data_IF_899106902008
#
_entry.id   IF_899106902008
#
_cell.length_a   1.000
_cell.length_b   1.000
_cell.length_c   1.000
_cell.angle_alpha   90.00
_cell.angle_beta   90.00
_cell.angle_gamma   90.00
#
_symmetry.space_group_name_H-M   'P 1'
#
loop_
_entity.id
_entity.type
_entity.pdbx_description
1 polymer ?
#
# COMPACT_ATOMS: atom_id res chain seq x y z
N UNK A 1 20.51 -4.71 13.64
CA UNK A 1 20.54 -4.73 12.39
C UNK A 1 20.43 -5.85 11.99
N UNK A 2 19.05 -5.74 10.93
CA UNK A 2 18.76 -6.90 9.99
C UNK A 2 18.88 -7.55 9.29
N UNK A 3 19.63 -8.79 8.96
CA UNK A 3 20.01 -8.95 7.68
C UNK A 3 18.60 -9.41 7.35
N UNK A 4 18.67 -9.77 5.50
CA UNK A 4 17.74 -10.54 4.95
C UNK A 4 17.90 -12.61 5.63
N UNK A 5 17.67 -13.35 5.09
CA UNK A 5 18.35 -14.44 5.43
C UNK A 5 19.44 -14.81 4.22
N UNK A 6 19.75 -14.40 2.96
CA UNK A 6 20.60 -14.21 2.39
C UNK A 6 21.86 -13.94 2.64
N UNK A 7 21.56 -12.65 3.43
CA UNK A 7 22.29 -11.81 4.32
C UNK A 7 23.00 -10.85 3.20
N UNK A 8 22.44 -10.27 2.06
CA UNK A 8 22.64 -9.08 1.04
C UNK A 8 21.71 -8.41 1.42
N UNK A 9 20.66 -7.97 2.10
CA UNK A 9 19.72 -6.76 2.23
C UNK A 9 20.43 -6.15 3.38
N UNK A 10 20.42 -5.14 3.90
CA UNK A 10 20.24 -4.58 5.26
C UNK A 10 18.49 -3.77 5.13
N UNK A 11 18.19 -4.81 5.77
CA UNK A 11 16.25 -4.88 5.92
C UNK A 11 16.31 -3.76 7.15
N UNK A 12 15.30 -2.38 6.44
CA UNK A 12 14.90 -1.30 7.23
C UNK A 12 13.02 -1.59 7.64
N UNK A 13 12.80 -2.36 6.47
CA UNK A 13 11.12 -2.21 6.99
C UNK A 13 10.40 -3.78 7.04
N UNK A 14 9.79 -4.30 7.88
CA UNK A 14 9.35 -5.72 8.00
C UNK A 14 7.84 -5.16 8.00
N UNK A 15 7.00 -6.13 6.94
CA UNK A 15 5.40 -6.27 6.81
C UNK A 15 5.54 -6.47 8.38
N UNK A 16 3.84 -7.00 8.82
CA UNK A 16 3.42 -6.95 10.38
C UNK A 16 3.51 -8.60 10.73
N UNK A 17 3.17 -9.47 9.96
CA UNK A 17 3.65 -10.85 9.82
C UNK A 17 5.04 -11.24 9.56
N UNK A 18 5.62 -10.17 9.02
CA UNK A 18 7.27 -10.83 8.77
C UNK A 18 7.17 -11.82 7.30
N UNK A 19 6.32 -11.61 6.71
CA UNK A 19 5.96 -12.45 5.35
C UNK A 19 6.76 -11.50 4.47
N UNK A 20 6.98 -10.34 4.09
CA UNK A 20 7.75 -9.60 3.76
C UNK A 20 8.99 -8.68 4.37
N UNK A 21 9.95 -7.56 3.69
CA UNK A 21 10.88 -6.92 4.38
C UNK A 21 11.30 -6.13 3.18
N UNK A 22 11.54 -5.20 3.23
CA UNK A 22 12.33 -3.91 2.51
C UNK A 22 13.79 -3.75 2.77
N UNK A 23 14.62 -3.69 1.78
CA UNK A 23 16.33 -3.39 2.55
C UNK A 23 16.92 -2.57 1.39
N UNK A 24 18.30 -2.25 1.79
CA UNK A 24 19.00 -1.60 1.15
C UNK A 24 19.99 -2.90 0.90
N UNK A 25 20.56 -2.92 -0.51
CA UNK A 25 21.71 -3.86 -0.87
C UNK A 25 23.15 -3.63 -0.16
N UNK A 26 23.60 -4.38 0.57
CA UNK A 26 25.23 -4.04 1.03
C UNK A 26 26.08 -3.40 0.44
N UNK A 27 26.41 -4.16 -1.02
CA UNK A 27 27.00 -3.20 -2.20
C UNK A 27 26.73 -1.90 -2.27
N UNK A 28 25.61 -1.46 -2.51
CA UNK A 28 25.26 0.09 -2.19
C UNK A 28 24.78 0.90 -1.05
N UNK A 29 25.20 0.01 0.15
CA UNK A 29 25.36 1.24 1.44
C UNK A 29 25.86 2.44 1.28
N UNK A 30 27.29 2.98 0.66
CA UNK A 30 27.87 4.09 0.67
C UNK A 30 27.09 4.94 -0.15
N UNK A 31 25.84 4.76 -1.22
CA UNK A 31 25.29 5.38 -2.16
C UNK A 31 24.27 6.61 -0.81
N UNK A 32 24.16 7.62 -1.19
CA UNK A 32 23.85 8.83 -0.68
C UNK A 32 22.23 8.39 -0.62
N UNK A 33 21.79 7.80 -1.81
CA UNK A 33 20.26 7.66 -1.54
C UNK A 33 19.99 6.39 -2.31
N UNK A 34 20.19 4.96 -1.23
CA UNK A 34 21.06 3.58 -2.63
C UNK A 34 19.02 2.89 -3.00
N UNK A 35 19.15 1.63 -3.96
CA UNK A 35 18.20 1.47 -3.96
C UNK A 35 17.65 0.65 -3.16
N UNK A 36 16.51 -0.04 -3.29
CA UNK A 36 15.56 -0.84 -2.15
C UNK A 36 15.19 -1.90 -3.01
N UNK A 37 15.54 -3.70 -2.28
CA UNK A 37 14.95 -4.02 -2.49
C UNK A 37 13.64 -5.04 -1.60
N UNK A 38 12.56 -5.18 -2.66
CA UNK A 38 11.85 -6.53 -2.03
C UNK A 38 12.22 -7.59 -1.42
N UNK A 39 12.24 -8.40 -0.51
CA UNK A 39 12.10 -9.51 -0.28
C UNK A 39 10.90 -10.28 0.14
N UNK A 40 10.31 -11.30 0.14
CA UNK A 40 8.61 -11.55 0.31
C UNK A 40 8.53 -13.17 -0.02
N UNK A 41 7.36 -14.31 0.58
CA UNK A 41 7.64 -15.12 0.81
C UNK A 41 6.99 -15.80 -0.50
N UNK A 42 6.40 -14.88 -1.52
CA UNK A 42 5.49 -14.69 -2.87
C UNK A 42 7.29 -14.91 -4.09
N UNK A 43 8.21 -14.80 -3.38
CA UNK A 43 8.80 -14.77 -4.37
C UNK A 43 9.53 -16.35 -4.62
N UNK A 44 9.55 -16.75 -5.55
CA UNK A 44 9.91 -18.17 -6.01
C UNK A 44 11.54 -19.17 -5.29
N UNK A 45 12.17 -17.84 -4.96
CA UNK A 45 13.80 -18.65 -4.83
C UNK A 45 13.82 -17.95 -3.04
N UNK A 46 12.84 -17.48 -2.81
CA UNK A 46 12.85 -16.97 -1.15
C UNK A 46 14.37 -15.36 -1.14
N UNK A 47 14.80 -15.11 -2.18
CA UNK A 47 15.56 -13.71 -2.49
C UNK A 47 15.18 -12.93 -2.22
N UNK A 48 15.55 -12.05 -3.23
CA UNK A 48 14.55 -10.66 -3.22
C UNK A 48 14.98 -9.71 -5.08
N UNK A 49 14.60 -8.87 -4.79
CA UNK A 49 13.84 -8.36 -6.03
C UNK A 49 14.05 -6.67 -6.16
N UNK A 50 14.56 -5.91 -6.99
CA UNK A 50 14.20 -4.84 -6.86
C UNK A 50 13.00 -3.90 -7.07
N UNK A 51 12.75 -3.18 -5.79
CA UNK A 51 11.38 -2.73 -5.35
C UNK A 51 11.25 -1.16 -6.13
N UNK A 52 12.56 -0.39 -5.44
CA UNK A 52 12.52 1.15 -5.91
C UNK A 52 13.94 1.59 -5.72
N UNK A 53 14.70 2.53 -6.46
CA UNK A 53 15.81 2.97 -7.21
C UNK A 53 16.34 3.77 -5.68
N UNK A 54 15.52 4.06 -5.31
CA UNK A 54 15.65 5.13 -3.88
C UNK A 54 15.54 5.14 -2.63
N UNK A 55 15.82 4.94 -1.93
CA UNK A 55 15.25 5.13 -0.22
C UNK A 55 14.63 6.02 -0.12
N UNK A 56 14.58 7.20 -0.26
CA UNK A 56 14.14 8.56 -0.63
C UNK A 56 12.66 8.40 -0.75
N UNK A 57 12.45 7.67 -2.18
CA UNK A 57 10.98 6.82 -2.33
C UNK A 57 10.83 5.75 -2.47
N UNK A 58 11.09 4.90 -1.51
CA UNK A 58 10.58 3.85 -0.48
C UNK A 58 10.16 4.24 0.41
N UNK A 59 10.04 5.34 0.77
CA UNK A 59 10.13 6.21 2.20
C UNK A 59 8.99 6.83 2.12
N UNK A 60 8.61 7.64 0.57
CA UNK A 60 7.77 8.15 0.13
C UNK A 60 6.14 7.28 -0.23
N UNK A 61 6.54 5.86 -0.79
CA UNK A 61 5.93 4.92 -0.59
C UNK A 61 5.41 4.09 0.12
N UNK A 62 5.83 4.08 1.47
CA UNK A 62 5.67 3.96 3.21
C UNK A 62 5.01 4.84 3.58
N UNK A 63 5.10 5.77 3.43
CA UNK A 63 4.10 6.96 4.59
C UNK A 63 2.81 6.69 3.32
N UNK A 64 2.52 6.54 2.26
CA UNK A 64 1.19 6.52 1.32
C UNK A 64 0.45 5.41 1.83
N UNK A 65 1.35 4.44 1.79
CA UNK A 65 1.20 3.10 2.37
C UNK A 65 0.14 2.89 3.47
N UNK A 66 1.21 3.13 4.90
CA UNK A 66 0.82 3.44 6.25
C UNK A 66 -0.32 4.36 6.32
N UNK A 67 -0.60 5.60 5.20
CA UNK A 67 -1.42 6.59 5.90
C UNK A 67 -3.10 6.30 5.06
N UNK A 68 -2.97 5.25 4.15
CA UNK A 68 -4.45 4.39 3.43
C UNK A 68 -4.10 3.47 4.75
N UNK A 69 -3.43 2.29 4.98
CA UNK A 69 -3.47 1.66 5.91
C UNK A 69 -4.22 1.73 7.58
N UNK A 70 -3.70 3.20 7.79
CA UNK A 70 -4.07 3.62 9.11
C UNK A 70 -5.41 4.23 8.89
N UNK A 71 -5.93 4.14 7.63
CA UNK A 71 -7.73 4.71 8.03
C UNK A 71 -8.30 3.91 6.85
N UNK A 72 -7.69 2.72 6.33
CA UNK A 72 -8.59 1.76 5.55
C UNK A 72 -9.90 1.28 6.06
N UNK A 73 -10.19 1.38 7.43
CA UNK A 73 -11.35 0.46 8.25
C UNK A 73 -12.13 1.62 9.07
N UNK A 74 -12.90 1.25 8.85
CA UNK A 74 -14.60 2.40 10.01
C UNK A 74 -14.79 3.95 8.74
N UNK A 75 -15.23 5.29 9.35
CA UNK A 75 -15.75 6.32 8.28
C UNK A 75 -14.86 6.65 7.93
N UNK A 76 -13.06 6.31 7.62
CA UNK A 76 -12.73 7.33 6.99
C UNK A 76 -11.85 6.57 5.64
N UNK A 77 -12.57 5.30 5.56
CA UNK A 77 -11.48 4.34 4.45
C UNK A 77 -12.97 3.64 3.80
N UNK A 78 -12.99 3.38 2.39
CA UNK A 78 -13.44 2.13 1.82
C UNK A 78 -12.92 1.54 0.71
N UNK A 79 -13.27 0.28 0.46
CA UNK A 79 -12.81 -0.92 -0.30
C UNK A 79 -14.06 -1.22 -1.28
N UNK A 80 -13.83 -1.55 -2.47
CA UNK A 80 -14.49 -2.02 -3.50
C UNK A 80 -13.80 -2.89 -4.98
N UNK A 81 -14.42 -3.83 -5.20
CA UNK A 81 -12.75 -4.45 -6.67
C UNK A 81 -13.65 -3.03 -8.00
N UNK A 82 -12.29 -2.98 -8.67
CA UNK A 82 -11.58 -2.60 -9.31
C UNK A 82 -11.65 -3.33 -10.82
N UNK A 83 -12.99 -2.78 -11.12
CA UNK A 83 -13.29 -3.42 -12.60
C UNK A 83 -12.40 -2.37 -13.95
N UNK A 84 -12.65 -2.52 -14.67
CA UNK A 84 -11.53 -1.46 -16.05
C UNK A 84 -12.78 0.21 -15.71
N UNK A 85 -14.11 -0.10 -15.29
CA UNK A 85 -15.18 0.79 -15.79
C UNK A 85 -14.80 1.57 -14.25
N UNK A 86 -13.97 1.07 -13.42
CA UNK A 86 -13.91 1.85 -11.91
C UNK A 86 -12.47 2.38 -11.67
N UNK A 87 -11.79 2.11 -12.55
CA UNK A 87 -10.34 1.95 -13.59
C UNK A 87 -10.35 3.86 -13.83
N UNK A 88 -11.05 3.29 -15.00
CA UNK A 88 -11.27 4.83 -15.50
C UNK A 88 -11.92 5.94 -15.18
N UNK A 89 -12.74 5.82 -14.22
CA UNK A 89 -13.66 6.67 -13.15
C UNK A 89 -11.96 7.41 -12.90
N UNK A 90 -11.47 6.35 -11.93
CA UNK A 90 -10.57 6.92 -10.60
C UNK A 90 -9.36 7.57 -11.93
N UNK A 91 -8.90 7.40 -12.78
CA UNK A 91 -8.01 8.17 -13.68
C UNK A 91 -8.61 9.39 -14.42
N UNK A 92 -9.72 9.37 -14.47
CA UNK A 92 -10.64 10.66 -14.95
C UNK A 92 -10.41 11.69 -13.87
N UNK A 93 -10.45 11.23 -12.79
CA UNK A 93 -11.34 12.06 -11.36
C UNK A 93 -10.17 12.50 -10.66
N UNK A 94 -9.27 11.90 -10.50
CA UNK A 94 -8.33 11.97 -9.58
C UNK A 94 -6.78 12.02 -10.61
N UNK A 95 -5.74 12.52 -9.48
CA UNK A 95 -4.24 12.70 -10.35
C UNK A 95 -3.80 11.71 -9.75
N UNK A 96 -2.99 11.19 -10.61
CA UNK A 96 -2.02 10.05 -10.44
C UNK A 96 -0.89 10.59 -9.42
N UNK A 97 -0.45 9.52 -8.62
CA UNK A 97 0.71 10.35 -7.49
C UNK A 97 2.22 9.64 -8.53
N UNK A 98 2.75 10.27 -9.60
CA UNK A 98 3.95 10.25 -9.34
C UNK A 98 5.27 9.52 -8.62
N UNK A 99 5.10 8.19 -8.53
CA UNK A 99 5.99 7.17 -8.06
C UNK A 99 6.04 6.17 -9.10
N UNK A 100 7.27 6.03 -9.19
CA UNK A 100 7.55 4.60 -10.13
C UNK A 100 6.74 3.33 -9.72
N UNK A 101 7.10 2.71 -10.52
CA UNK A 101 5.86 1.26 -10.20
C UNK A 101 6.41 0.60 -9.04
N UNK A 102 5.79 0.36 -7.84
CA UNK A 102 6.25 -0.27 -6.74
C UNK A 102 5.82 -1.85 -6.77
N UNK A 103 6.21 -2.56 -7.21
CA UNK A 103 5.72 -4.19 -7.17
C UNK A 103 5.22 -4.54 -5.71
N UNK A 104 3.73 -5.06 -5.69
CA UNK A 104 3.03 -5.05 -4.28
C UNK A 104 4.17 -5.99 -3.54
N UNK A 105 3.64 -6.56 -2.55
CA UNK A 105 4.47 -7.39 -1.26
C UNK A 105 4.03 -8.94 -1.35
N UNK A 106 2.61 -8.83 -1.88
CA UNK A 106 1.77 -9.91 -2.04
C UNK A 106 1.65 -10.61 -3.45
N UNK A 107 2.03 -9.85 -3.92
CA UNK A 107 1.80 -10.31 -5.87
C UNK A 107 2.73 -9.50 -6.41
N UNK A 108 4.75 -10.01 -6.16
CA UNK A 108 5.18 -8.89 -6.52
C UNK A 108 5.92 -9.11 -8.21
N UNK A 109 5.21 -10.21 -9.09
CA UNK A 109 4.91 -10.82 -10.42
C UNK A 109 4.38 -9.77 -10.90
N UNK A 110 3.39 -9.38 -10.41
CA UNK A 110 2.13 -8.78 -10.62
C UNK A 110 2.14 -7.25 -11.37
N UNK A 111 0.80 -6.88 -11.53
CA UNK A 111 1.58 -5.37 -12.17
C UNK A 111 1.49 -4.60 -10.44
N UNK A 112 1.58 -3.03 -10.90
CA UNK A 112 2.82 -2.57 -9.80
C UNK A 112 1.16 -1.84 -9.10
N UNK A 113 1.30 -1.22 -7.81
CA UNK A 113 0.18 -0.23 -7.13
C UNK A 113 0.57 0.74 -7.52
N UNK A 114 -0.62 1.79 -7.82
CA UNK A 114 -0.94 2.73 -8.62
C UNK A 114 -1.56 3.74 -7.61
N UNK A 115 -1.26 4.73 -7.38
CA UNK A 115 -1.41 5.91 -6.20
C UNK A 115 -2.20 6.61 -6.84
N UNK A 116 -3.44 7.34 -6.28
CA UNK A 116 -4.20 8.55 -6.51
C UNK A 116 -4.04 9.43 -5.75
N UNK A 117 -4.87 10.82 -5.88
CA UNK A 117 -5.22 11.62 -4.80
C UNK A 117 -5.78 13.19 -5.36
N UNK A 118 -6.62 13.49 -4.30
CA UNK A 118 -7.05 14.64 -4.28
C UNK A 118 -6.94 15.62 -2.85
N UNK A 119 -7.07 17.09 -2.81
CA UNK A 119 -7.65 17.32 -1.39
C UNK A 119 -8.09 16.58 -0.65
N UNK A 120 -7.75 16.45 0.33
CA UNK A 120 -8.17 15.08 1.55
C UNK A 120 -8.80 13.92 0.83
N UNK A 121 -8.28 13.71 -0.10
CA UNK A 121 -8.31 12.20 -0.53
C UNK A 121 -7.36 11.37 -1.38
N UNK A 122 -6.96 10.15 -0.69
CA UNK A 122 -5.96 9.07 -1.50
C UNK A 122 -6.56 7.81 -1.69
N UNK A 123 -6.28 6.99 -2.79
CA UNK A 123 -6.70 6.48 -3.09
C UNK A 123 -5.47 5.28 -3.77
N UNK A 124 -5.54 3.90 -3.76
CA UNK A 124 -4.62 3.27 -3.68
C UNK A 124 -5.21 2.11 -4.51
N UNK A 125 -4.86 1.90 -5.64
CA UNK A 125 -5.49 0.38 -6.70
C UNK A 125 -4.19 -0.44 -6.32
N UNK A 126 -4.33 -1.49 -5.73
CA UNK A 126 -4.03 -2.91 -5.06
C UNK A 126 -4.44 -3.83 -6.70
N UNK A 127 -3.15 -4.14 -6.79
CA UNK A 127 -3.23 -5.33 -8.37
C UNK A 127 -3.41 -6.28 -7.92
N UNK A 128 -4.63 -7.32 -8.61
CA UNK A 128 -4.64 -8.74 -7.89
C UNK A 128 -4.78 -9.71 -8.81
N UNK A 129 -4.25 -10.71 -9.05
CA UNK A 129 -4.26 -11.80 -10.25
C UNK A 129 -5.77 -11.97 -10.74
N UNK A 130 -6.72 -12.20 -10.02
CA UNK A 130 -8.36 -12.37 -10.25
C UNK A 130 -8.85 -11.28 -10.30
N UNK A 131 -8.65 -10.14 -9.42
CA UNK A 131 -9.52 -8.68 -9.71
C UNK A 131 -8.74 -8.01 -8.51
N UNK A 132 -8.07 -6.40 -9.59
CA UNK A 132 -7.76 -5.71 -8.63
C UNK A 132 -8.66 -5.26 -7.22
N UNK A 133 -8.17 -4.41 -6.38
CA UNK A 133 -8.67 -3.78 -5.44
C UNK A 133 -8.72 -2.12 -5.25
N UNK A 134 -9.82 -1.26 -5.35
CA UNK A 134 -9.10 -0.30 -4.71
C UNK A 134 -9.65 0.43 -3.44
N UNK A 135 -9.02 1.16 -3.09
CA UNK A 135 -9.12 1.18 -1.58
C UNK A 135 -8.74 2.96 -1.40
N UNK A 136 -9.55 3.36 -0.84
CA UNK A 136 -9.63 4.87 -0.93
C UNK A 136 -10.10 5.37 0.71
N UNK A 137 -9.28 6.90 0.80
CA UNK A 137 -9.37 7.15 2.25
C UNK A 137 -9.17 8.53 2.11
N UNK A 138 -10.00 9.25 3.28
CA UNK A 138 -10.66 10.91 3.29
C UNK A 138 -9.61 11.28 4.37
N UNK A 139 -9.01 12.35 4.14
CA UNK A 139 -8.97 12.87 5.70
C UNK A 139 -10.31 13.63 6.72
N UNK A 140 -11.42 13.68 5.46
CA UNK A 140 -12.75 13.80 6.52
C UNK A 140 -13.75 12.57 6.48
N UNK A 141 -14.40 12.22 7.24
CA UNK A 141 -15.61 11.18 6.11
C UNK A 141 -16.51 11.95 5.04
N UNK A 142 -16.51 13.32 5.06
CA UNK A 142 -16.77 13.72 4.13
C UNK A 142 -16.05 13.63 2.65
N UNK A 143 -15.28 13.11 2.60
CA UNK A 143 -14.17 13.39 1.13
C UNK A 143 -13.96 11.42 1.43
N UNK A 144 -14.68 10.60 1.76
CA UNK A 144 -14.74 9.23 1.26
C UNK A 144 -16.59 9.37 0.67
N UNK A 145 -17.34 9.97 1.43
CA UNK A 145 -18.46 9.68 0.15
C UNK A 145 -18.43 10.66 -1.00
N UNK A 146 -18.04 11.44 -0.58
CA UNK A 146 -17.71 12.48 -2.12
C UNK A 146 -17.12 11.04 -2.90
N UNK A 147 -16.03 10.33 -3.41
CA UNK A 147 -15.48 9.52 -3.64
C UNK A 147 -16.35 8.62 -3.90
N UNK A 148 -16.90 7.83 -3.07
CA UNK A 148 -18.30 6.80 -2.91
C UNK A 148 -19.29 7.48 -4.19
N UNK A 149 -19.76 8.46 -4.68
CA UNK A 149 -20.75 9.42 -5.22
C UNK A 149 -20.21 9.71 -6.61
N UNK A 150 -18.54 9.76 -6.72
CA UNK A 150 -17.79 9.67 -7.86
C UNK A 150 -17.46 8.94 -8.83
N UNK A 151 -17.37 7.62 -8.05
CA UNK A 151 -16.70 6.47 -8.77
C UNK A 151 -17.71 5.31 -8.29
N UNK A 152 -18.39 4.97 -9.14
CA UNK A 152 -19.25 3.66 -9.44
C UNK A 152 -19.12 2.66 -8.88
N UNK A 153 -18.56 2.40 -7.87
CA UNK A 153 -17.80 1.09 -7.55
C UNK A 153 -19.10 0.40 -6.52
N UNK A 154 -18.75 -1.25 -5.87
CA UNK A 154 -19.47 -1.80 -5.37
C UNK A 154 -18.79 -1.79 -4.11
N UNK A 155 -18.94 -0.72 -3.07
CA UNK A 155 -18.31 -0.70 -2.17
C UNK A 155 -18.74 -1.44 -0.92
N UNK A 156 -17.70 -1.81 0.17
CA UNK A 156 -17.58 -2.73 0.95
C UNK A 156 -18.52 -1.73 2.12
N UNK A 157 -19.33 -2.65 3.06
CA UNK A 157 -20.30 -1.66 4.48
C UNK A 157 -19.14 -1.28 5.10
N UNK A 158 -19.55 -0.45 6.08
CA UNK A 158 -18.33 -0.33 7.52
C UNK A 158 -18.24 -0.93 8.18
N UNK A 159 -16.98 -1.95 8.41
CA UNK A 159 -16.81 -2.56 9.03
C UNK A 159 -16.58 -2.19 10.49
N UNK A 160 -17.54 -2.36 11.95
CA UNK A 160 -17.16 -1.77 13.12
C UNK A 160 -16.13 -2.27 13.28
N UNK A 161 -15.15 -1.25 13.85
CA UNK A 161 -13.76 -1.57 14.72
C UNK A 161 -14.08 -1.83 15.35
N UNK A 162 -14.60 -2.75 16.71
CA UNK A 162 -14.27 -3.08 18.17
C UNK A 162 -13.33 -2.57 18.50
N UNK A 163 -13.27 -1.45 19.21
CA UNK A 163 -11.97 -0.68 20.08
C UNK A 163 -11.93 -1.58 21.40
N UNK A 164 -10.61 -2.16 22.05
CA UNK A 164 -10.31 -2.50 22.11
C UNK A 164 -10.47 -1.90 23.68
N UNK A 165 -10.60 -0.68 23.99
CA UNK A 165 -11.07 0.06 25.07
C UNK A 165 -12.06 -0.44 25.68
N UNK A 166 -13.35 -1.09 24.96
CA UNK A 166 -14.56 -1.27 25.70
C UNK A 166 -14.60 -2.92 26.30
N UNK A 167 -13.20 -3.15 26.30
CA UNK A 167 -13.23 -3.97 27.43
C UNK A 167 -13.13 -3.95 29.01
N UNK A 168 -12.38 -2.84 29.20
CA UNK A 168 -11.93 -2.53 30.69
C UNK A 168 -13.29 -1.95 31.55
N UNK A 169 -14.56 -1.70 31.12
CA UNK A 169 -15.60 -1.46 31.82
C UNK A 169 -16.69 -2.88 31.64
N UNK A 170 -16.32 -3.70 32.22
CA UNK A 170 -17.72 -4.76 33.01
C UNK A 170 -17.03 -6.07 33.22
N UNK A 171 -16.92 -6.13 34.68
CA UNK A 171 -16.13 -7.25 34.95
C UNK A 171 -15.43 -7.29 36.40
#
# INVERSE_FOLDING_TARGET
>A
MLLDPSGELLVFRSENQGCAGWGIPLDHLGNDDPPVGLLSDHLPDRGWRPHLDHVSLACAELILSEAVMARRYGAYGRECPAAAKIITAVEAAYRTIALPPCPPWYFPQGAPTRWFSAPGKRLCLEPDPDEPGLVVVGQAETDVLEILAAVPGEWAPIESVEREEDKTISG
#
